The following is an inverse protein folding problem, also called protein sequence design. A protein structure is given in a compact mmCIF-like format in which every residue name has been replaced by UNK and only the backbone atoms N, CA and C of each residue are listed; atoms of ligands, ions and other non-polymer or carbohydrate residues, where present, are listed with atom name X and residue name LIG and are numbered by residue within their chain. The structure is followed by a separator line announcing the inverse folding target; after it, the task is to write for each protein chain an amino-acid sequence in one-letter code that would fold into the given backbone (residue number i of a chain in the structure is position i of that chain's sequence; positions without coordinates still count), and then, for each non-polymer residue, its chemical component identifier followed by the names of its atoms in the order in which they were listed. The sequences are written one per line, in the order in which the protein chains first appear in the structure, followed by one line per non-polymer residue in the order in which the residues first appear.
data_IF_830449935754
#
_entry.id   IF_830449935754
#
_cell.length_a   1.000
_cell.length_b   1.000
_cell.length_c   1.000
_cell.angle_alpha   90.00
_cell.angle_beta   90.00
_cell.angle_gamma   90.00
#
_symmetry.space_group_name_H-M   'P 1'
#
loop_
_entity.id
_entity.type
_entity.pdbx_description
1 polymer ?
#
# COMPACT_ATOMS: atom_id res chain seq x y z
N UNK A 1 4.34 14.75 16.31
CA UNK A 1 5.64 13.61 15.78
C UNK A 1 6.16 13.89 14.27
N UNK A 2 7.10 13.30 14.23
CA UNK A 2 7.96 13.94 13.01
C UNK A 2 7.44 12.55 12.10
N UNK A 3 6.99 13.38 10.64
CA UNK A 3 6.47 11.92 9.77
C UNK A 3 7.73 11.12 9.67
N UNK A 4 8.68 11.23 9.48
CA UNK A 4 10.20 10.62 9.69
C UNK A 4 9.96 9.07 10.08
N UNK A 5 9.29 9.73 11.78
CA UNK A 5 9.10 8.26 12.70
C UNK A 5 8.04 6.91 12.31
N UNK A 6 7.27 7.78 11.46
CA UNK A 6 5.73 7.14 10.94
C UNK A 6 6.36 6.17 9.95
N UNK A 7 7.49 6.41 9.03
CA UNK A 7 7.62 6.03 7.89
C UNK A 7 9.19 4.75 8.65
N UNK A 8 9.62 5.20 9.48
CA UNK A 8 10.42 4.27 10.12
C UNK A 8 10.18 2.96 10.57
N UNK A 9 9.03 3.27 11.54
CA UNK A 9 7.78 1.95 12.00
C UNK A 9 6.92 1.41 10.91
N UNK A 10 6.67 2.15 10.29
CA UNK A 10 6.12 1.46 8.56
C UNK A 10 6.92 0.28 7.86
N UNK A 11 8.09 0.73 8.11
CA UNK A 11 8.99 -0.08 7.07
C UNK A 11 9.71 -0.96 8.14
N UNK A 12 9.94 -0.72 9.63
CA UNK A 12 10.01 -1.96 10.54
C UNK A 12 8.58 -2.88 10.46
N UNK A 13 7.58 -2.67 10.50
CA UNK A 13 6.54 -3.45 10.62
C UNK A 13 6.45 -4.10 9.41
N UNK A 14 6.57 -3.56 7.77
CA UNK A 14 6.65 -4.35 6.63
C UNK A 14 7.96 -5.38 6.62
N UNK A 15 8.97 -5.34 7.90
CA UNK A 15 9.44 -6.41 7.72
C UNK A 15 8.99 -7.68 8.39
N UNK A 16 7.78 -7.68 9.04
CA UNK A 16 6.88 -8.52 9.56
C UNK A 16 6.15 -9.10 8.49
N UNK A 17 5.69 -10.33 8.56
CA UNK A 17 4.81 -11.14 7.50
C UNK A 17 3.67 -10.31 7.68
N UNK A 18 3.09 -10.55 9.20
CA UNK A 18 1.93 -10.02 9.22
C UNK A 18 1.60 -8.19 9.10
N UNK A 19 2.87 -7.98 9.07
CA UNK A 19 2.79 -6.27 8.62
C UNK A 19 2.95 -6.27 7.08
N UNK A 20 3.57 -7.26 6.33
CA UNK A 20 3.17 -7.31 4.72
C UNK A 20 1.67 -7.77 4.68
N UNK A 21 0.96 -8.50 5.28
CA UNK A 21 -0.15 -8.88 5.06
C UNK A 21 -1.20 -7.75 5.63
N UNK A 22 -1.05 -7.16 6.30
CA UNK A 22 -1.62 -5.39 7.03
C UNK A 22 -1.48 -4.45 5.76
N UNK A 23 -0.65 -4.13 4.95
CA UNK A 23 -0.33 -3.24 4.25
C UNK A 23 -0.65 -4.13 2.91
N UNK A 24 -0.88 -4.88 2.73
CA UNK A 24 -1.18 -5.76 1.21
C UNK A 24 -2.96 -5.30 1.39
N UNK A 25 -3.50 -5.72 2.48
CA UNK A 25 -4.58 -5.24 2.85
C UNK A 25 -5.00 -3.71 3.04
N UNK A 26 -4.58 -3.02 3.31
CA UNK A 26 -4.46 -1.49 3.03
C UNK A 26 -4.61 -1.18 1.39
N UNK A 27 -3.58 -1.39 0.67
CA UNK A 27 -3.47 -1.05 -0.31
C UNK A 27 -4.65 -1.64 -1.57
N UNK A 28 -4.78 -2.65 -1.42
CA UNK A 28 -6.74 -3.13 -2.07
C UNK A 28 -7.47 -2.44 -1.86
N UNK A 29 -7.76 -1.77 -0.33
CA UNK A 29 -9.32 -0.99 0.16
C UNK A 29 -8.55 0.55 -0.49
N UNK A 30 -7.19 1.05 0.23
CA UNK A 30 -7.06 2.20 -0.61
C UNK A 30 -7.37 2.30 -2.47
N UNK A 31 -6.59 1.19 -3.04
CA UNK A 31 -6.91 0.84 -4.46
C UNK A 31 -8.50 0.99 -4.75
N UNK A 32 -9.42 0.15 -4.04
CA UNK A 32 -11.10 -0.06 -3.94
C UNK A 32 -11.97 1.38 -4.03
N UNK A 33 -11.41 2.22 -2.99
CA UNK A 33 -11.27 3.84 -2.50
C UNK A 33 -10.85 4.57 -3.47
N UNK A 34 -10.26 4.47 -3.92
CA UNK A 34 -9.60 5.30 -5.52
C UNK A 34 -10.41 4.66 -6.75
N UNK A 35 -10.24 3.99 -6.62
CA UNK A 35 -11.54 3.36 -8.33
C UNK A 35 -12.86 3.92 -7.89
N UNK A 36 -13.24 4.12 -6.74
CA UNK A 36 -14.71 4.85 -6.47
C UNK A 36 -14.61 6.46 -6.80
N UNK A 37 -13.90 6.96 -6.16
CA UNK A 37 -13.46 8.04 -6.21
C UNK A 37 -13.42 8.73 -7.33
N UNK A 38 -12.59 7.99 -7.91
CA UNK A 38 -11.95 8.02 -9.50
C UNK A 38 -12.30 7.27 -10.38
N UNK A 39 -13.01 7.37 -11.30
CA UNK A 39 -13.37 6.16 -12.04
C UNK A 39 -12.52 6.50 -13.52
N UNK A 40 -12.29 7.76 -13.75
CA UNK A 40 -11.60 8.09 -15.10
C UNK A 40 -9.80 7.59 -14.89
N UNK A 41 -9.92 7.29 -13.27
CA UNK A 41 -8.04 7.21 -13.28
C UNK A 41 -7.90 5.51 -13.06
N UNK A 42 -8.94 4.92 -13.11
CA UNK A 42 -8.69 3.32 -12.52
C UNK A 42 -7.29 2.58 -12.87
N UNK A 43 -6.92 2.69 -14.27
CA UNK A 43 -5.85 2.21 -14.94
C UNK A 43 -4.16 2.37 -14.45
N UNK A 44 -4.25 3.85 -13.68
CA UNK A 44 -3.08 3.95 -12.87
C UNK A 44 -3.63 3.92 -11.36
N UNK A 45 -4.48 3.61 -11.10
CA UNK A 45 -4.55 3.12 -9.28
C UNK A 45 -4.43 1.50 -9.66
N UNK A 46 -4.43 1.25 -10.76
CA UNK A 46 -4.81 -0.26 -10.77
C UNK A 46 -2.70 -0.55 -10.88
N UNK A 47 -1.97 0.40 -11.74
CA UNK A 47 -0.85 0.44 -11.86
C UNK A 47 -0.23 0.45 -10.29
N UNK A 48 -0.77 1.38 -9.63
CA UNK A 48 -0.44 1.88 -8.50
C UNK A 48 -0.36 0.65 -7.58
N UNK A 49 -1.64 -0.11 -7.44
CA UNK A 49 -1.73 -1.42 -6.59
C UNK A 49 -1.11 -2.41 -7.15
N UNK A 50 -0.49 -2.46 -8.15
CA UNK A 50 0.23 -4.00 -8.48
C UNK A 50 1.72 -3.30 -8.13
N UNK A 51 2.34 -1.78 -8.76
CA UNK A 51 3.94 -2.19 -8.28
C UNK A 51 3.52 -2.17 -6.27
N UNK A 52 2.76 -1.55 -5.76
CA UNK A 52 2.51 -1.62 -3.90
C UNK A 52 2.73 -3.21 -3.96
N UNK A 53 1.86 -4.27 -4.08
CA UNK A 53 1.96 -5.43 -3.83
C UNK A 53 3.58 -6.04 -4.32
N UNK A 54 3.74 -5.99 -6.05
CA UNK A 54 5.17 -5.96 -6.06
C UNK A 54 5.87 -5.67 -5.16
N UNK A 55 6.28 -4.75 -4.54
CA UNK A 55 7.21 -4.23 -3.50
C UNK A 55 6.69 -5.05 -2.29
N UNK A 56 5.38 -5.28 -1.76
CA UNK A 56 5.65 -6.17 -0.78
C UNK A 56 5.90 -7.95 -0.62
N UNK A 57 5.77 -7.78 -2.01
CA UNK A 57 6.10 -9.38 -2.30
C UNK A 57 7.42 -9.49 -2.22
N UNK A 58 8.43 -8.30 -2.16
CA UNK A 58 10.20 -8.87 -2.31
C UNK A 58 10.79 -8.53 -1.32
N UNK A 59 9.92 -8.88 -0.02
CA UNK A 59 10.58 -8.51 1.07
C UNK A 59 10.87 -10.43 1.74
#
# INVERSE_FOLDING_TARGET
MKLSRLLYAGRAALRTEKGRQIAGRLTDTAADTARRASPRHRARIDKAQHSARKYLGRG
#
